data_IF_142716026465
#
_entry.id   IF_142716026465
#
_cell.length_a   1.000
_cell.length_b   1.000
_cell.length_c   1.000
_cell.angle_alpha   90.00
_cell.angle_beta   90.00
_cell.angle_gamma   90.00
#
_symmetry.space_group_name_H-M   'P 1'
#
loop_
_entity.id
_entity.type
_entity.pdbx_description
1 polymer ?
#
# COMPACT_ATOMS: atom_id res chain seq x y z
N UNK A 1 36.57 4.48 -1.36
CA UNK A 1 36.32 3.84 -2.51
C UNK A 1 34.73 4.23 -3.51
N UNK A 2 33.99 3.95 -2.76
CA UNK A 2 32.46 3.92 -3.25
C UNK A 2 32.35 5.49 -3.75
N UNK A 3 32.41 5.93 -2.91
CA UNK A 3 32.39 7.74 -2.87
C UNK A 3 33.57 8.38 -4.18
N UNK A 4 34.14 7.90 -4.44
CA UNK A 4 35.08 8.72 -4.87
C UNK A 4 34.50 8.04 -7.03
N UNK A 5 34.16 6.68 -6.76
CA UNK A 5 33.33 7.14 -7.55
C UNK A 5 31.90 7.22 -8.01
N UNK A 6 31.72 8.04 -7.20
CA UNK A 6 30.31 8.58 -7.48
C UNK A 6 29.06 7.93 -7.17
N UNK A 7 29.54 6.31 -6.37
CA UNK A 7 28.41 5.59 -6.26
C UNK A 7 27.92 5.33 -4.64
N UNK A 8 26.81 5.38 -4.41
CA UNK A 8 26.29 5.12 -2.95
C UNK A 8 26.45 3.62 -2.63
N UNK A 9 27.49 3.49 -1.66
CA UNK A 9 27.68 2.20 -1.14
C UNK A 9 26.51 1.48 -0.49
N UNK A 10 25.38 1.76 -0.19
CA UNK A 10 23.94 1.18 0.58
C UNK A 10 22.94 0.45 -0.87
N UNK A 11 22.96 1.48 -1.68
CA UNK A 11 22.01 1.07 -2.96
C UNK A 11 22.46 0.78 -4.39
N UNK A 12 23.88 0.99 -4.38
CA UNK A 12 24.36 0.97 -5.82
C UNK A 12 25.55 0.00 -5.87
N UNK A 13 25.77 -0.51 -4.83
CA UNK A 13 27.15 -1.72 -4.26
C UNK A 13 27.72 -2.76 -5.71
N UNK A 14 26.34 -3.29 -6.46
CA UNK A 14 26.34 -3.73 -7.29
C UNK A 14 26.93 -3.26 -8.50
N UNK A 15 27.25 -2.14 -8.75
CA UNK A 15 28.07 -1.64 -9.78
C UNK A 15 29.45 -1.58 -9.12
N UNK A 16 29.69 -1.86 -8.46
CA UNK A 16 31.51 -2.00 -7.84
C UNK A 16 31.97 -3.26 -8.65
N UNK A 17 33.51 -3.34 -8.92
CA UNK A 17 33.52 -4.88 -9.35
C UNK A 17 33.84 -5.88 -7.57
N UNK A 18 33.68 -6.98 -8.51
CA UNK A 18 34.12 -8.09 -6.92
C UNK A 18 35.21 -7.88 -6.25
N UNK A 19 36.20 -7.08 -6.90
CA UNK A 19 37.58 -6.66 -6.06
C UNK A 19 37.11 -6.09 -5.45
N UNK A 20 36.16 -5.17 -4.88
CA UNK A 20 36.29 -4.01 -3.89
C UNK A 20 34.78 -4.18 -2.54
N UNK A 21 33.97 -5.65 -2.97
CA UNK A 21 33.11 -6.34 -2.49
C UNK A 21 33.05 -7.27 -1.58
N UNK A 22 33.93 -8.38 -2.30
CA UNK A 22 34.02 -9.32 -2.62
C UNK A 22 34.31 -10.10 -0.60
N UNK A 23 35.61 -9.37 0.02
CA UNK A 23 35.52 -9.46 1.13
C UNK A 23 34.68 -9.14 2.14
N UNK A 24 33.98 -8.08 1.44
CA UNK A 24 32.61 -8.01 2.39
C UNK A 24 31.34 -8.73 1.84
N UNK A 25 31.29 -9.18 1.01
CA UNK A 25 30.32 -10.43 0.43
C UNK A 25 30.58 -11.66 1.46
N UNK A 26 31.91 -12.39 1.46
CA UNK A 26 32.52 -13.05 2.20
C UNK A 26 32.12 -13.09 3.61
N UNK A 27 32.76 -11.82 4.26
CA UNK A 27 32.50 -11.68 5.72
C UNK A 27 30.68 -12.16 5.95
N UNK A 28 30.06 -11.31 5.47
CA UNK A 28 28.65 -11.24 5.31
C UNK A 28 27.89 -13.20 5.22
N UNK A 29 28.20 -13.79 4.69
CA UNK A 29 28.49 -15.20 4.33
C UNK A 29 28.35 -15.97 5.90
N UNK A 30 30.14 -15.47 6.57
CA UNK A 30 30.75 -15.99 7.35
C UNK A 30 29.80 -15.60 8.99
N UNK A 31 29.18 -14.37 8.90
CA UNK A 31 28.63 -13.87 10.36
C UNK A 31 26.97 -14.68 10.14
N UNK A 32 26.46 -14.53 9.21
CA UNK A 32 25.44 -15.73 8.80
C UNK A 32 25.25 -16.94 9.30
N UNK A 33 26.48 -17.47 9.18
CA UNK A 33 26.62 -18.93 9.61
C UNK A 33 26.82 -18.80 11.10
N UNK A 34 28.09 -17.96 11.69
CA UNK A 34 28.34 -17.69 12.69
C UNK A 34 26.92 -17.24 13.77
N UNK A 35 26.25 -16.80 13.04
CA UNK A 35 24.34 -16.18 13.83
C UNK A 35 23.66 -17.66 13.93
N UNK A 36 23.57 -18.72 12.35
CA UNK A 36 22.70 -19.44 12.75
C UNK A 36 23.22 -20.51 13.52
N UNK A 37 24.24 -20.41 14.17
CA UNK A 37 24.66 -21.38 14.99
C UNK A 37 24.25 -21.06 16.90
N UNK A 38 24.24 -19.84 16.85
CA UNK A 38 23.62 -19.34 18.01
C UNK A 38 22.55 -19.41 17.59
N UNK A 39 21.33 -19.02 17.03
CA UNK A 39 20.19 -19.05 16.98
C UNK A 39 19.61 -20.64 16.78
N UNK A 40 20.43 -21.84 16.42
CA UNK A 40 20.06 -22.82 16.50
C UNK A 40 19.81 -23.16 18.05
N UNK A 41 20.77 -22.57 18.99
CA UNK A 41 20.41 -22.96 20.81
C UNK A 41 19.60 -22.61 21.00
N UNK A 42 19.40 -20.90 20.52
CA UNK A 42 17.91 -20.50 21.16
C UNK A 42 16.63 -21.03 21.02
N UNK A 43 16.61 -21.85 19.49
CA UNK A 43 15.60 -21.91 18.94
C UNK A 43 14.97 -23.66 19.91
N UNK A 44 16.07 -24.21 20.49
CA UNK A 44 16.38 -25.49 21.62
C UNK A 44 15.94 -25.04 22.72
N UNK A 45 16.29 -23.97 23.46
CA UNK A 45 16.26 -23.78 24.66
C UNK A 45 14.64 -22.97 25.03
N UNK A 46 14.18 -22.51 23.77
CA UNK A 46 12.85 -22.00 23.74
C UNK A 46 12.15 -22.65 23.51
N UNK A 47 11.98 -24.07 22.85
CA UNK A 47 11.31 -25.36 22.66
C UNK A 47 10.32 -24.94 21.47
N UNK A 48 10.70 -23.93 20.53
CA UNK A 48 10.17 -23.63 19.42
C UNK A 48 10.45 -24.17 18.09
N UNK A 49 11.25 -25.47 18.29
CA UNK A 49 11.50 -25.80 17.06
C UNK A 49 10.36 -26.49 15.95
N UNK A 50 9.57 -26.94 16.36
CA UNK A 50 8.29 -27.19 15.65
C UNK A 50 7.70 -26.30 14.62
N UNK A 51 7.77 -25.09 15.43
CA UNK A 51 7.03 -23.32 14.57
C UNK A 51 8.31 -23.29 13.89
N UNK A 52 9.70 -23.45 13.90
CA UNK A 52 10.99 -23.29 13.38
C UNK A 52 10.71 -23.86 11.85
N UNK A 53 10.40 -25.34 12.08
CA UNK A 53 10.48 -26.05 10.71
C UNK A 53 9.15 -26.09 10.07
N UNK A 54 8.09 -25.64 10.67
CA UNK A 54 6.72 -25.16 10.13
C UNK A 54 7.03 -23.93 9.17
N UNK A 55 7.65 -22.85 9.56
CA UNK A 55 7.63 -21.82 9.16
C UNK A 55 8.64 -22.16 7.67
N UNK A 56 9.61 -22.66 8.02
CA UNK A 56 11.09 -22.81 7.33
C UNK A 56 10.46 -24.08 6.16
N UNK A 57 9.61 -25.27 6.13
CA UNK A 57 8.77 -25.80 5.36
C UNK A 57 7.70 -25.05 4.46
N UNK A 58 7.32 -24.10 4.92
CA UNK A 58 6.38 -22.96 4.05
C UNK A 58 7.32 -21.97 3.14
N UNK A 59 8.49 -21.53 3.66
CA UNK A 59 8.99 -20.75 2.63
C UNK A 59 8.96 -20.75 1.13
N UNK A 60 9.80 -21.85 0.92
CA UNK A 60 9.54 -22.51 -0.60
C UNK A 60 8.05 -22.15 -1.41
N UNK A 61 6.94 -22.74 -0.66
CA UNK A 61 5.64 -22.50 -0.73
C UNK A 61 5.18 -20.75 -1.36
N UNK A 62 5.77 -19.85 0.25
CA UNK A 62 5.48 -18.89 -0.66
C UNK A 62 6.17 -18.18 -1.33
N UNK A 63 7.42 -18.44 -2.38
CA UNK A 63 8.51 -18.01 -2.68
C UNK A 63 7.89 -18.76 -4.23
N UNK A 64 7.12 -20.16 -4.46
CA UNK A 64 6.55 -19.88 -5.76
C UNK A 64 5.01 -19.78 -5.80
N UNK A 65 4.46 -19.29 -4.92
CA UNK A 65 3.29 -18.30 -4.86
C UNK A 65 3.70 -16.81 -5.73
N UNK A 66 4.77 -16.02 -4.95
CA UNK A 66 5.58 -15.15 -5.78
C UNK A 66 5.67 -15.06 -6.94
N UNK A 67 6.64 -16.34 -7.24
CA UNK A 67 7.03 -16.46 -8.42
C UNK A 67 5.59 -17.01 -9.64
N UNK A 68 4.75 -17.49 -9.17
CA UNK A 68 3.51 -17.55 -9.98
C UNK A 68 2.68 -16.11 -10.11
N UNK A 69 2.59 -15.71 -8.92
CA UNK A 69 1.59 -14.39 -9.02
C UNK A 69 0.25 -14.52 -9.30
N UNK A 70 -0.24 -13.54 -9.12
CA UNK A 70 -1.90 -13.27 -8.95
C UNK A 70 -2.17 -12.88 -10.18
N UNK A 71 -3.37 -13.81 -10.85
CA UNK A 71 -3.55 -13.19 -12.42
C UNK A 71 -5.04 -12.84 -11.99
N UNK A 72 -4.81 -11.33 -13.53
CA UNK A 72 -5.65 -10.23 -13.65
C UNK A 72 -5.98 -10.10 -14.24
N UNK A 73 -7.29 -9.90 -14.63
CA UNK A 73 -7.88 -9.76 -15.91
C UNK A 73 -8.13 -8.15 -16.32
N UNK A 74 -7.07 -7.62 -17.17
CA UNK A 74 -6.89 -6.28 -17.69
C UNK A 74 -7.28 -5.29 -18.01
N UNK A 75 -8.58 -6.35 -18.81
CA UNK A 75 -9.84 -5.34 -19.64
C UNK A 75 -10.59 -5.25 -19.08
N UNK A 76 -10.99 -5.78 -18.19
CA UNK A 76 -11.90 -6.00 -17.39
C UNK A 76 -11.62 -4.55 -16.10
N UNK A 77 -10.23 -4.67 -15.63
CA UNK A 77 -9.86 -3.28 -14.68
C UNK A 77 -10.19 -2.16 -15.43
N UNK A 78 -9.32 -1.77 -17.02
CA UNK A 78 -9.76 -0.83 -17.97
C UNK A 78 -11.23 -0.35 -17.79
N UNK A 79 -12.12 -1.79 -17.92
CA UNK A 79 -13.32 -0.93 -18.30
C UNK A 79 -13.91 -0.44 -16.86
N UNK A 80 -13.81 -1.13 -15.98
CA UNK A 80 -14.29 -0.78 -14.34
C UNK A 80 -13.45 0.86 -14.43
N UNK A 81 -11.95 0.75 -14.37
CA UNK A 81 -11.91 2.70 -14.54
C UNK A 81 -12.37 2.70 -15.30
N UNK A 82 -12.67 3.12 -16.64
CA UNK A 82 -13.78 4.23 -17.19
C UNK A 82 -14.38 4.50 -16.75
N UNK A 83 -15.44 3.20 -16.35
CA UNK A 83 -17.05 3.86 -15.61
C UNK A 83 -17.33 4.17 -14.45
N UNK A 84 -15.94 4.12 -13.39
CA UNK A 84 -15.81 4.72 -11.96
C UNK A 84 -15.58 6.10 -12.24
N UNK A 85 -14.18 6.77 -13.00
CA UNK A 85 -14.32 8.46 -13.25
C UNK A 85 -15.39 8.52 -13.90
N UNK A 86 -16.02 8.12 -15.00
CA UNK A 86 -17.14 8.57 -15.30
C UNK A 86 -18.58 8.76 -14.35
N UNK A 87 -18.72 8.06 -13.83
CA UNK A 87 -19.19 8.18 -12.18
C UNK A 87 -18.89 9.11 -11.44
N UNK A 88 -17.93 9.21 -11.03
CA UNK A 88 -17.10 10.00 -10.07
C UNK A 88 -17.40 11.37 -11.08
N UNK A 89 -17.48 12.03 -11.89
CA UNK A 89 -17.15 13.11 -12.65
C UNK A 89 -18.48 13.86 -12.91
N UNK A 90 -19.98 12.62 -12.89
CA UNK A 90 -21.13 12.68 -12.84
C UNK A 90 -21.10 13.67 -11.46
N UNK A 91 -21.39 12.44 -10.34
CA UNK A 91 -21.19 13.15 -8.83
C UNK A 91 -21.00 14.42 -8.98
N UNK A 92 -19.85 14.86 -8.91
CA UNK A 92 -18.59 16.41 -9.18
C UNK A 92 -19.20 17.49 -10.00
N UNK A 93 -20.28 16.81 -11.25
CA UNK A 93 -21.01 17.52 -12.24
C UNK A 93 -22.40 18.60 -11.49
N UNK A 94 -22.83 17.39 -10.75
CA UNK A 94 -24.32 17.59 -10.08
C UNK A 94 -23.79 18.55 -8.83
N UNK A 95 -22.84 18.41 -8.14
CA UNK A 95 -22.67 19.27 -7.29
C UNK A 95 -22.11 20.82 -7.72
N UNK A 96 -21.46 20.64 -8.72
CA UNK A 96 -21.30 22.10 -9.72
C UNK A 96 -21.98 22.70 -10.45
N UNK A 97 -23.18 22.15 -10.67
CA UNK A 97 -24.37 22.54 -11.13
C UNK A 97 -24.98 23.28 -10.31
N UNK A 98 -25.43 22.87 -9.45
CA UNK A 98 -26.03 23.64 -7.84
C UNK A 98 -25.23 24.77 -7.37
N UNK A 99 -24.01 24.35 -6.87
CA UNK A 99 -23.42 25.48 -6.24
C UNK A 99 -22.41 26.40 -6.79
N UNK A 100 -22.39 26.38 -8.08
CA UNK A 100 -20.66 26.43 -8.85
C UNK A 100 -19.66 26.23 -8.57
N UNK A 101 -19.59 25.38 -7.36
CA UNK A 101 -18.18 25.43 -6.79
C UNK A 101 -17.52 23.85 -7.45
N UNK A 102 -16.16 24.23 -7.88
CA UNK A 102 -15.43 22.85 -8.32
C UNK A 102 -14.52 22.51 -6.75
N UNK A 103 -14.93 21.41 -6.67
CA UNK A 103 -14.65 20.64 -5.10
C UNK A 103 -13.55 20.04 -5.37
N UNK A 104 -12.32 20.20 -4.42
CA UNK A 104 -11.27 18.70 -4.20
C UNK A 104 -11.83 17.94 -3.24
N UNK A 105 -12.09 16.55 -3.86
CA UNK A 105 -12.58 15.93 -2.92
C UNK A 105 -12.04 15.62 -1.43
N UNK A 106 -10.71 15.43 -1.31
CA UNK A 106 -10.07 15.51 -0.23
C UNK A 106 -9.15 16.62 0.48
N UNK A 107 -8.95 17.67 -0.23
CA UNK A 107 -9.07 19.04 0.30
C UNK A 107 -10.46 19.53 1.30
N UNK A 108 -10.09 19.81 2.88
CA UNK A 108 -11.52 19.92 3.76
C UNK A 108 -12.01 21.06 3.48
N UNK A 109 -10.90 22.11 3.15
CA UNK A 109 -11.53 23.27 2.95
C UNK A 109 -12.13 23.74 1.45
N UNK A 110 -12.06 22.76 0.56
CA UNK A 110 -12.45 23.10 -0.24
C UNK A 110 -13.92 22.41 -0.65
N UNK A 111 -14.64 20.94 0.45
CA UNK A 111 -15.76 20.53 0.87
C UNK A 111 -16.70 21.54 1.86
N UNK A 112 -15.87 22.68 2.55
CA UNK A 112 -16.43 23.68 3.74
C UNK A 112 -17.29 24.75 2.64
N UNK A 113 -16.25 25.22 1.25
CA UNK A 113 -17.01 25.89 0.44
C UNK A 113 -18.72 25.80 -0.02
N UNK A 114 -19.23 24.46 -0.29
CA UNK A 114 -20.07 23.85 -0.86
C UNK A 114 -21.13 23.82 0.57
N UNK A 115 -20.35 23.06 2.52
CA UNK A 115 -21.51 23.62 2.87
C UNK A 115 -22.10 24.86 3.53
N UNK A 116 -20.83 25.95 3.23
CA UNK A 116 -21.33 27.26 3.77
C UNK A 116 -21.64 28.11 2.76
N UNK A 117 -21.92 27.75 1.49
CA UNK A 117 -22.81 28.24 0.47
C UNK A 117 -24.28 27.54 0.48
N UNK A 118 -24.68 25.90 0.83
CA UNK A 118 -25.75 25.53 0.87
C UNK A 118 -26.32 25.74 2.46
N UNK A 119 -25.30 26.62 3.03
CA UNK A 119 -25.69 26.92 5.08
C UNK A 119 -25.88 25.15 5.88
N UNK A 120 -24.78 24.34 5.62
CA UNK A 120 -24.72 23.02 5.97
C UNK A 120 -24.41 23.13 7.09
N UNK A 121 -24.46 23.17 8.37
CA UNK A 121 -23.66 22.79 9.82
C UNK A 121 -22.37 21.71 9.71
N UNK A 122 -21.43 22.15 9.91
CA UNK A 122 -19.69 20.99 10.19
C UNK A 122 -19.17 20.91 11.29
N UNK A 123 -18.81 20.11 11.71
CA UNK A 123 -17.61 19.86 12.72
C UNK A 123 -16.31 20.56 12.30
N UNK A 124 -15.10 20.69 13.48
CA UNK A 124 -14.33 21.10 13.64
C UNK A 124 -13.52 20.61 14.37
N UNK A 125 -12.30 20.73 13.96
CA UNK A 125 -11.19 19.72 14.83
C UNK A 125 -10.91 20.58 16.18
N UNK A 126 -10.65 19.53 17.21
CA UNK A 126 -10.82 20.51 18.22
C UNK A 126 -8.99 21.41 18.18
N UNK A 127 -8.35 20.43 17.80
CA UNK A 127 -6.93 21.00 17.48
C UNK A 127 -6.45 22.31 17.18
N UNK A 128 -6.98 22.48 15.87
CA UNK A 128 -6.73 23.30 15.08
C UNK A 128 -7.88 24.44 14.23
N UNK A 129 -9.15 23.91 14.51
CA UNK A 129 -10.36 24.50 14.20
C UNK A 129 -10.38 24.36 12.43
N UNK A 130 -9.85 23.47 11.95
CA UNK A 130 -10.09 23.14 10.62
C UNK A 130 -11.54 22.19 10.61
N UNK A 131 -12.20 22.81 9.56
CA UNK A 131 -12.88 21.70 8.86
C UNK A 131 -13.01 20.21 8.65
N UNK A 132 -13.80 19.29 9.61
CA UNK A 132 -13.71 17.83 9.53
C UNK A 132 -14.72 17.32 8.33
N UNK A 133 -14.20 16.79 7.77
CA UNK A 133 -15.41 15.91 7.02
C UNK A 133 -14.80 14.31 6.87
N UNK A 134 -15.50 13.14 8.14
CA UNK A 134 -14.98 11.94 8.12
C UNK A 134 -16.13 11.67 7.14
N UNK A 135 -15.81 9.77 6.99
CA UNK A 135 -16.13 9.37 6.20
C UNK A 135 -17.84 9.07 6.89
N UNK A 136 -17.99 8.88 8.07
CA UNK A 136 -19.43 8.48 8.38
C UNK A 136 -20.22 9.60 8.46
N UNK A 137 -19.70 10.69 8.77
CA UNK A 137 -20.50 11.95 8.64
C UNK A 137 -20.89 12.29 7.30
N UNK A 138 -19.80 12.15 6.18
CA UNK A 138 -20.52 11.98 4.67
C UNK A 138 -21.24 11.65 4.18
N UNK A 139 -21.59 10.18 4.12
CA UNK A 139 -21.90 9.17 3.98
C UNK A 139 -23.93 8.53 4.86
N UNK A 140 -23.76 9.48 6.20
CA UNK A 140 -25.07 9.13 6.67
C UNK A 140 -25.48 10.74 6.85
N UNK A 141 -25.02 11.75 5.87
CA UNK A 141 -25.68 13.30 5.65
C UNK A 141 -27.00 13.18 4.82
N UNK A 142 -28.21 13.93 5.39
CA UNK A 142 -29.21 13.83 4.86
C UNK A 142 -29.24 14.36 3.28
N UNK A 143 -28.09 15.43 3.25
CA UNK A 143 -28.35 16.33 2.00
C UNK A 143 -27.21 15.80 0.67
N UNK A 144 -28.22 16.01 0.00
CA UNK A 144 -28.02 14.86 -1.87
C UNK A 144 -26.43 15.43 -2.54
N UNK A 145 -26.32 16.73 -2.09
CA UNK A 145 -24.82 16.99 -2.23
C UNK A 145 -23.52 16.21 -1.84
N UNK A 146 -24.15 16.53 -0.14
CA UNK A 146 -22.85 15.86 0.87
C UNK A 146 -22.47 14.53 0.50
N UNK A 147 -23.81 13.61 -0.10
CA UNK A 147 -23.92 12.22 -0.54
C UNK A 147 -23.16 12.14 -1.92
N UNK A 148 -23.56 12.79 -2.85
CA UNK A 148 -22.43 13.01 -3.82
C UNK A 148 -21.16 12.89 -4.06
N UNK A 149 -20.67 13.88 -2.80
CA UNK A 149 -19.55 14.16 -2.43
C UNK A 149 -18.65 13.09 -1.71
N UNK A 150 -19.51 12.49 -0.96
CA UNK A 150 -18.78 10.90 -0.28
C UNK A 150 -18.84 9.80 -1.18
N UNK A 151 -19.91 9.96 -2.25
CA UNK A 151 -19.84 8.96 -3.12
C UNK A 151 -18.76 9.06 -4.08
N UNK A 152 -18.45 10.27 -4.47
CA UNK A 152 -17.30 10.48 -5.25
C UNK A 152 -15.52 10.40 -4.29
N UNK A 153 -15.93 10.66 -3.41
CA UNK A 153 -14.91 10.10 -2.57
C UNK A 153 -14.37 8.40 -2.89
N UNK A 154 -15.79 7.75 -2.54
CA UNK A 154 -15.54 6.00 -2.43
C UNK A 154 -15.31 5.71 -4.10
N UNK A 155 -15.44 6.24 -5.18
CA UNK A 155 -15.49 5.98 -6.24
C UNK A 155 -13.49 6.26 -6.55
N UNK A 156 -13.35 7.44 -6.27
CA UNK A 156 -12.01 8.00 -6.52
C UNK A 156 -10.94 6.85 -5.85
N UNK A 157 -11.24 6.76 -4.52
CA UNK A 157 -10.82 5.85 -3.77
C UNK A 157 -10.68 4.47 -4.40
N UNK A 158 -12.10 3.91 -4.82
CA UNK A 158 -11.67 2.54 -5.47
C UNK A 158 -11.19 2.71 -6.92
N UNK A 159 -11.00 3.66 -7.56
CA UNK A 159 -9.74 3.68 -9.07
C UNK A 159 -8.63 4.09 -8.65
N UNK A 160 -8.07 4.65 -7.68
CA UNK A 160 -6.85 5.33 -7.68
C UNK A 160 -6.27 4.44 -6.87
N UNK A 161 -7.08 3.94 -5.85
CA UNK A 161 -6.54 3.25 -4.87
C UNK A 161 -6.20 1.83 -5.29
N UNK A 162 -6.95 1.07 -6.26
CA UNK A 162 -7.42 -0.41 -6.07
C UNK A 162 -6.88 -0.50 -7.82
N UNK A 163 -7.36 0.11 -8.34
CA UNK A 163 -7.63 -0.21 -9.82
C UNK A 163 -6.37 0.07 -10.42
N UNK A 164 -5.63 1.63 -10.04
CA UNK A 164 -4.15 2.03 -10.21
C UNK A 164 -3.02 1.08 -9.98
N UNK A 165 -3.61 0.49 -8.48
CA UNK A 165 -2.35 -0.49 -8.62
C UNK A 165 -2.35 -1.52 -8.63
N UNK A 166 -3.56 -2.03 -9.21
CA UNK A 166 -3.48 -3.64 -10.30
C UNK A 166 -2.54 -3.72 -11.76
N UNK A 167 -2.79 -2.15 -12.34
CA UNK A 167 -2.42 -1.93 -13.51
C UNK A 167 -1.57 -1.41 -13.75
N UNK A 168 -0.45 -1.09 -12.20
CA UNK A 168 0.53 -0.13 -12.95
C UNK A 168 1.35 -1.68 -11.82
N UNK A 169 0.95 -2.91 -11.03
CA UNK A 169 2.13 -3.76 -10.62
C UNK A 169 1.59 -4.88 -10.97
N UNK A 170 0.47 -5.59 -12.73
CA UNK A 170 0.62 -5.98 -13.23
C UNK A 170 1.60 -6.51 -14.30
N UNK A 171 2.72 -7.47 -14.69
CA UNK A 171 3.30 -7.88 -15.38
C UNK A 171 2.73 -9.05 -16.13
N UNK A 172 2.86 -8.93 -17.57
CA UNK A 172 2.39 -10.28 -18.01
C UNK A 172 1.15 -10.88 -17.64
N UNK A 173 -0.37 -9.74 -17.48
CA UNK A 173 -1.23 -10.01 -16.51
C UNK A 173 -1.49 -10.75 -15.41
N UNK A 174 -0.52 -11.08 -14.65
CA UNK A 174 -0.20 -11.09 -13.01
C UNK A 174 0.51 -10.06 -12.01
N UNK A 175 0.66 -10.29 -11.04
CA UNK A 175 1.24 -9.33 -10.00
C UNK A 175 1.77 -10.38 -8.88
N UNK A 176 2.75 -10.30 -8.96
CA UNK A 176 3.85 -10.45 -7.89
C UNK A 176 4.11 -9.82 -6.88
N UNK A 177 3.42 -9.66 -6.12
CA UNK A 177 3.38 -9.29 -4.85
C UNK A 177 4.07 -9.30 -3.96
N UNK A 178 5.08 -9.02 -2.90
CA UNK A 178 6.06 -9.59 -2.08
C UNK A 178 5.47 -9.37 -0.55
N UNK A 179 5.21 -11.47 -0.26
CA UNK A 179 5.00 -11.88 1.03
C UNK A 179 5.95 -11.92 2.15
N UNK A 180 5.19 -11.14 3.36
CA UNK A 180 6.22 -11.05 4.31
C UNK A 180 5.37 -12.06 5.30
N UNK A 181 6.13 -13.22 5.98
CA UNK A 181 5.79 -14.59 6.36
C UNK A 181 6.20 -13.76 7.69
N UNK A 182 7.28 -13.00 8.16
CA UNK A 182 7.59 -12.98 9.65
C UNK A 182 7.81 -10.92 9.54
N UNK A 183 7.60 -10.83 10.57
CA UNK A 183 7.77 -9.37 11.23
C UNK A 183 9.50 -9.07 10.76
N UNK A 184 9.64 -7.50 9.68
CA UNK A 184 10.66 -7.12 9.24
C UNK A 184 10.61 -5.80 9.50
N UNK A 185 12.20 -5.25 9.11
CA UNK A 185 11.83 -3.49 8.95
C UNK A 185 11.08 -3.23 8.00
N UNK A 186 10.90 -4.18 6.72
CA UNK A 186 10.14 -3.98 5.79
C UNK A 186 8.48 -4.21 5.50
N UNK A 187 8.29 -4.50 6.97
CA UNK A 187 7.03 -5.13 6.58
C UNK A 187 6.93 -6.45 7.38
N UNK A 188 5.45 -7.05 7.45
CA UNK A 188 5.39 -8.26 7.98
C UNK A 188 4.49 -7.76 9.23
N UNK A 189 3.91 -8.56 10.13
CA UNK A 189 3.02 -9.01 10.89
C UNK A 189 3.61 -9.64 12.46
N UNK A 190 3.52 -9.08 13.78
CA UNK A 190 3.60 -9.45 14.91
C UNK A 190 2.82 -10.85 15.50
N UNK A 191 1.98 -10.79 14.62
CA UNK A 191 0.51 -12.16 14.38
C UNK A 191 0.51 -13.23 14.25
N UNK A 192 1.47 -13.93 13.34
CA UNK A 192 1.93 -15.11 12.91
C UNK A 192 0.47 -14.52 11.63
N UNK A 193 -0.28 -13.72 11.02
CA UNK A 193 -0.23 -13.21 9.60
C UNK A 193 0.41 -12.99 8.45
N UNK A 194 0.66 -13.10 7.60
CA UNK A 194 1.23 -13.09 6.21
C UNK A 194 0.73 -11.38 5.76
N UNK A 195 1.67 -10.66 5.69
CA UNK A 195 1.14 -9.20 4.43
C UNK A 195 1.70 -9.21 3.42
N UNK A 196 1.18 -8.31 2.87
CA UNK A 196 1.52 -8.17 1.71
C UNK A 196 2.36 -7.14 0.94
N UNK A 197 3.40 -6.63 0.21
CA UNK A 197 4.01 -5.27 -0.01
C UNK A 197 3.77 -5.74 -1.84
N UNK A 198 3.81 -4.34 -1.99
CA UNK A 198 4.27 -4.07 -3.77
C UNK A 198 3.53 -4.81 -4.60
N UNK A 199 2.17 -5.14 -4.99
CA UNK A 199 1.21 -4.05 -3.82
C UNK A 199 0.44 -4.92 -3.12
N UNK A 200 0.06 -4.76 -1.91
CA UNK A 200 -0.70 -5.13 -0.94
C UNK A 200 -1.91 -5.25 -1.07
N UNK A 201 -1.76 -7.22 -1.68
CA UNK A 201 -2.80 -7.68 -2.16
C UNK A 201 -4.03 -7.80 -0.92
N UNK A 202 -4.07 -7.50 0.23
CA UNK A 202 -4.73 -7.44 0.98
C UNK A 202 -6.00 -6.54 0.99
N UNK A 203 -5.51 -5.27 0.35
CA UNK A 203 -6.51 -4.20 0.56
C UNK A 203 -6.81 -4.01 -0.65
N UNK A 204 -7.06 -5.22 -2.05
CA UNK A 204 -6.97 -5.15 -3.45
C UNK A 204 -8.38 -5.50 -3.96
#
# INVERSE_FOLDING_TARGET
TANEWGIDSKSEMYKLPAMYVGEYAERDAEMTLELWQEMKKEILSQDIEDIFKLESELFPCLVDMRFLGVRVDLDAAHRLKKELVAEEKKCLEKVWKKTGIDVQIWAARSIEKVFVHEDIPYDKTEKTSAPSFTKNFLQNHPNELVQDIARAREINKAHTTFIDTILKHSHKGRIHAEINQLRSDRGGTVTGRFSYNNPNLQQI
#
